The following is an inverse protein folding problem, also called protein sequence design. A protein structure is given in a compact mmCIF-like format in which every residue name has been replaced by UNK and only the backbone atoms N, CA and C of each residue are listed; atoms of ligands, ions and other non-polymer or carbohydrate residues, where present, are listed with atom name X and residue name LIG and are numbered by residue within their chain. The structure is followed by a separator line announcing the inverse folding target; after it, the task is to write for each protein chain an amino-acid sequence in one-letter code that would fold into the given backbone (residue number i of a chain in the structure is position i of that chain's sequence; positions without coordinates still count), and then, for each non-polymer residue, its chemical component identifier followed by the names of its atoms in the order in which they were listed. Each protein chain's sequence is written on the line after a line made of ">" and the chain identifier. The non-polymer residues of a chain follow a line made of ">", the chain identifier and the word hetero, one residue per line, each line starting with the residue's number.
data_IF_046885566275
#
_entry.id   IF_046885566275
#
_cell.length_a   1.000
_cell.length_b   1.000
_cell.length_c   1.000
_cell.angle_alpha   90.00
_cell.angle_beta   90.00
_cell.angle_gamma   90.00
#
_symmetry.space_group_name_H-M   'P 1'
#
loop_
_entity.id
_entity.type
_entity.pdbx_description
1 polymer ?
#
# COMPACT_ATOMS: atom_id res chain seq x y z
N UNK A 1 5.54 -6.20 14.45
CA UNK A 1 4.57 -6.11 13.37
C UNK A 1 5.07 -5.55 12.57
N UNK A 2 5.10 -6.18 10.92
CA UNK A 2 5.41 -5.96 9.81
C UNK A 2 4.21 -4.56 8.96
N UNK A 3 4.99 -4.48 7.88
CA UNK A 3 3.90 -3.56 7.51
C UNK A 3 2.82 -4.37 7.11
N UNK A 4 1.09 -3.16 7.16
CA UNK A 4 0.12 -3.66 6.88
C UNK A 4 0.72 -3.76 5.24
N UNK A 5 0.47 -5.03 4.95
CA UNK A 5 0.64 -5.81 3.55
C UNK A 5 -0.62 -6.62 3.01
N UNK A 6 -0.75 -6.35 1.70
CA UNK A 6 -1.92 -6.99 0.92
C UNK A 6 -2.44 -7.99 1.42
N UNK A 7 -1.55 -9.32 1.36
CA UNK A 7 -1.79 -10.60 1.94
C UNK A 7 -2.56 -10.22 3.07
N UNK A 8 -2.38 -9.98 4.13
CA UNK A 8 -2.92 -9.29 5.58
C UNK A 8 -3.99 -8.81 5.60
N UNK A 9 -4.05 -7.24 4.83
CA UNK A 9 -4.89 -6.91 4.94
C UNK A 9 -6.94 -8.14 4.09
N UNK A 10 -6.31 -8.86 3.09
CA UNK A 10 -6.86 -10.05 2.28
C UNK A 10 -7.42 -10.88 3.64
N UNK A 11 -6.43 -11.49 4.35
CA UNK A 11 -6.73 -12.13 5.52
C UNK A 11 -7.49 -12.13 6.58
N UNK A 12 -7.71 -10.36 7.11
CA UNK A 12 -8.06 -9.77 8.17
C UNK A 12 -9.19 -9.55 7.99
N UNK A 13 -10.00 -8.91 6.52
CA UNK A 13 -11.15 -9.55 5.92
C UNK A 13 -11.73 -9.99 5.91
N UNK A 14 -11.26 -11.36 5.09
CA UNK A 14 -11.72 -13.29 5.87
C UNK A 14 -12.47 -13.13 6.31
N UNK A 15 -11.13 -13.68 7.55
CA UNK A 15 -11.73 -13.87 8.99
C UNK A 15 -12.25 -13.03 9.50
N UNK A 16 -13.21 -11.26 9.52
CA UNK A 16 -14.13 -11.00 9.91
C UNK A 16 -14.83 -11.26 9.20
N UNK A 17 -15.65 -11.77 8.03
CA UNK A 17 -16.53 -11.91 7.47
C UNK A 17 -16.48 -13.38 7.60
N UNK A 18 -15.96 -14.38 7.70
CA UNK A 18 -16.09 -15.65 8.01
C UNK A 18 -16.53 -15.94 9.39
N UNK A 19 -16.61 -15.00 10.55
CA UNK A 19 -16.53 -14.60 11.80
C UNK A 19 -18.69 -14.06 11.64
N UNK A 20 -18.23 -13.21 11.12
CA UNK A 20 -19.98 -12.87 10.80
C UNK A 20 -20.90 -13.75 10.41
N UNK A 21 -20.35 -14.48 9.20
CA UNK A 21 -20.76 -15.79 8.94
C UNK A 21 -21.45 -16.78 9.59
N UNK A 22 -20.37 -17.23 9.99
CA UNK A 22 -20.45 -18.14 11.30
C UNK A 22 -21.34 -17.88 12.72
N UNK A 23 -21.31 -16.74 13.33
CA UNK A 23 -22.30 -16.41 14.45
C UNK A 23 -23.86 -16.69 13.65
N UNK A 24 -24.22 -15.79 12.25
CA UNK A 24 -25.12 -15.30 12.02
C UNK A 24 -25.93 -16.91 11.52
N UNK A 25 -25.41 -18.18 11.05
CA UNK A 25 -25.30 -19.17 10.95
C UNK A 25 -26.06 -20.37 12.50
N UNK A 26 -24.81 -19.83 13.68
CA UNK A 26 -24.66 -20.88 14.74
C UNK A 26 -26.00 -20.38 16.02
N UNK A 27 -25.73 -18.71 15.65
CA UNK A 27 -26.42 -17.85 16.58
C UNK A 27 -27.79 -18.25 17.45
N UNK A 28 -28.59 -18.15 18.32
CA UNK A 28 -29.48 -18.08 18.52
C UNK A 28 -30.74 -17.25 17.62
N UNK A 29 -32.06 -17.26 17.72
CA UNK A 29 -32.72 -16.41 16.28
C UNK A 29 -32.85 -15.04 16.35
N UNK A 30 -32.55 -14.66 17.67
CA UNK A 30 -32.76 -13.26 18.32
C UNK A 30 -31.48 -12.25 18.16
N UNK A 31 -30.48 -12.99 17.96
CA UNK A 31 -28.75 -12.72 17.31
C UNK A 31 -28.51 -13.40 15.95
N UNK A 32 -29.07 -13.83 14.73
CA UNK A 32 -28.49 -13.97 13.73
C UNK A 32 -28.47 -12.74 12.77
N UNK A 33 -29.00 -11.72 13.04
CA UNK A 33 -29.29 -10.13 12.44
C UNK A 33 -27.83 -9.57 13.04
N UNK A 34 -26.73 -10.27 13.43
CA UNK A 34 -25.59 -8.93 14.00
C UNK A 34 -24.77 -9.09 12.88
N UNK A 35 -24.12 -7.72 12.89
CA UNK A 35 -23.49 -7.00 11.76
C UNK A 35 -22.33 -6.70 12.36
N UNK A 36 -21.23 -7.56 11.93
CA UNK A 36 -19.82 -6.93 12.12
C UNK A 36 -18.86 -5.97 11.66
N UNK A 37 -19.65 -5.89 10.27
CA UNK A 37 -19.11 -5.06 9.38
C UNK A 37 -20.02 -4.59 8.47
N UNK A 38 -20.50 -3.40 8.00
CA UNK A 38 -21.55 -3.28 7.32
C UNK A 38 -21.30 -3.34 5.88
N UNK A 39 -22.16 -2.68 4.73
CA UNK A 39 -21.79 -2.29 3.71
C UNK A 39 -20.64 -1.08 3.39
N UNK A 40 -21.13 -0.39 3.85
CA UNK A 40 -20.42 1.04 3.65
C UNK A 40 -19.27 0.58 4.63
N UNK A 41 -19.14 0.35 5.11
CA UNK A 41 -17.98 0.26 5.58
C UNK A 41 -16.70 -0.58 4.90
N UNK A 42 -17.10 -1.77 4.19
CA UNK A 42 -16.81 -2.27 3.29
C UNK A 42 -16.57 -1.68 2.04
N UNK A 43 -17.43 -0.94 1.73
CA UNK A 43 -16.97 -0.02 0.40
C UNK A 43 -15.85 0.86 0.61
N UNK A 44 -15.91 1.54 2.10
CA UNK A 44 -14.43 2.01 2.53
C UNK A 44 -13.09 1.31 2.26
N UNK A 45 -13.44 0.36 2.88
CA UNK A 45 -12.24 -0.74 2.92
C UNK A 45 -11.64 -0.21 1.07
N UNK A 46 -12.91 -1.05 0.41
CA UNK A 46 -12.52 -1.09 -1.03
C UNK A 46 -12.32 0.06 -1.62
N UNK A 47 -12.50 1.27 -1.04
CA UNK A 47 -11.54 2.97 -1.74
C UNK A 47 -10.73 2.83 -1.03
N UNK A 48 -10.18 2.60 0.12
CA UNK A 48 -8.64 2.60 0.81
C UNK A 48 -7.89 1.71 -0.37
N UNK A 49 -8.10 0.70 -0.64
CA UNK A 49 -7.33 -0.63 -1.47
C UNK A 49 -6.62 -0.16 -2.29
N UNK A 50 -7.96 0.32 -3.95
CA UNK A 50 -8.07 0.90 -4.34
C UNK A 50 -7.24 2.15 -4.84
N UNK A 51 -7.48 3.72 -4.00
CA UNK A 51 -7.46 4.26 -4.10
C UNK A 51 -5.74 5.31 -3.71
N UNK A 52 -5.75 4.20 -2.06
CA UNK A 52 -4.45 4.91 -0.81
C UNK A 52 -3.46 4.31 -1.21
N UNK A 53 -3.58 2.53 -1.55
CA UNK A 53 -2.90 1.72 -1.44
C UNK A 53 -2.70 1.11 -2.96
N UNK A 54 -3.43 1.70 -3.80
CA UNK A 54 -2.87 1.33 -5.63
C UNK A 54 -3.04 0.76 -5.76
N UNK A 55 -3.86 -0.65 -5.17
CA UNK A 55 -4.32 -2.06 -5.65
C UNK A 55 -5.11 -2.49 -6.50
N UNK A 56 -4.65 -2.68 -7.64
CA UNK A 56 -5.51 -2.66 -8.49
C UNK A 56 -6.02 -3.86 -8.81
N UNK A 57 -5.67 -4.81 -8.41
CA UNK A 57 -6.08 -6.12 -8.04
C UNK A 57 -6.96 -6.40 -6.97
N UNK A 58 -8.77 -5.82 -7.31
CA UNK A 58 -9.95 -5.71 -6.79
C UNK A 58 -10.62 -7.02 -5.64
N UNK A 59 -9.44 -7.44 -4.65
CA UNK A 59 -9.76 -8.74 -4.29
C UNK A 59 -11.04 -8.57 -3.24
N UNK A 60 -11.52 -7.36 -2.92
CA UNK A 60 -12.40 -7.24 -1.66
C UNK A 60 -13.98 -7.84 -2.37
N UNK A 61 -14.66 -7.27 -3.57
CA UNK A 61 -15.73 -8.29 -4.21
C UNK A 61 -15.73 -9.59 -4.14
N UNK A 62 -14.10 -10.37 -4.56
CA UNK A 62 -14.20 -11.80 -4.40
C UNK A 62 -13.91 -12.44 -3.29
N UNK A 63 -13.38 -12.04 -2.18
CA UNK A 63 -13.59 -12.46 -0.93
C UNK A 63 -14.87 -12.81 -0.38
N UNK A 64 -15.48 -11.34 -0.49
CA UNK A 64 -16.80 -11.19 -0.28
C UNK A 64 -17.73 -11.94 -0.42
N UNK A 65 -17.80 -12.61 -1.90
CA UNK A 65 -18.58 -13.88 -2.50
C UNK A 65 -18.34 -14.71 -1.85
N UNK A 66 -16.69 -15.30 -2.00
CA UNK A 66 -16.49 -16.43 -1.27
C UNK A 66 -16.77 -16.52 -0.15
N UNK A 67 -17.06 -15.75 0.90
CA UNK A 67 -17.15 -15.94 2.18
C UNK A 67 -18.71 -15.92 2.54
N UNK A 68 -19.34 -14.89 1.55
CA UNK A 68 -21.01 -14.92 2.10
C UNK A 68 -21.86 -15.48 1.33
N UNK A 69 -21.24 -16.01 -0.06
CA UNK A 69 -22.33 -16.69 -1.59
C UNK A 69 -22.82 -15.11 -2.05
N UNK A 70 -22.98 -13.96 -1.00
CA UNK A 70 -23.63 -12.61 -1.83
C UNK A 70 -22.53 -12.34 -2.68
N UNK A 71 -23.20 -11.62 -4.17
CA UNK A 71 -22.58 -10.43 -4.74
C UNK A 71 -22.47 -9.25 -3.66
N UNK A 72 -21.34 -8.52 -3.74
CA UNK A 72 -20.52 -7.34 -2.76
C UNK A 72 -21.39 -6.36 -4.28
N UNK A 73 -22.09 -5.46 -3.41
CA UNK A 73 -22.53 -4.32 -4.06
C UNK A 73 -21.99 -2.99 -3.18
N UNK A 74 -21.35 -2.39 -4.39
CA UNK A 74 -20.39 -1.60 -3.52
C UNK A 74 -21.32 0.01 -3.41
N UNK A 75 -22.11 0.73 -2.61
CA UNK A 75 -22.95 1.73 -2.36
C UNK A 75 -22.41 3.20 -2.72
N UNK A 76 -21.09 3.09 -3.22
CA UNK A 76 -20.99 4.57 -3.65
C UNK A 76 -20.66 4.38 -5.16
N UNK A 77 -21.12 5.93 -5.70
CA UNK A 77 -21.45 6.09 -6.85
C UNK A 77 -20.42 5.94 -7.87
N UNK A 78 -20.48 5.05 -8.95
CA UNK A 78 -19.43 5.10 -9.90
C UNK A 78 -17.97 3.96 -9.77
N UNK A 79 -18.72 3.39 -8.42
CA UNK A 79 -17.32 1.69 -8.20
C UNK A 79 -17.36 1.00 -8.82
N UNK A 80 -17.82 0.61 -9.97
CA UNK A 80 -18.04 0.07 -10.85
C UNK A 80 -17.15 0.02 -12.37
N UNK A 81 -16.35 1.33 -12.16
CA UNK A 81 -15.97 1.80 -13.57
C UNK A 81 -14.08 1.95 -13.28
N UNK A 82 -13.57 1.15 -13.51
CA UNK A 82 -11.79 0.96 -13.33
C UNK A 82 -11.19 0.68 -14.43
N UNK A 83 -10.49 1.77 -15.17
CA UNK A 83 -9.35 1.19 -15.92
C UNK A 83 -8.56 0.43 -15.92
N UNK A 84 -8.14 0.23 -14.66
CA UNK A 84 -6.73 -0.73 -14.06
C UNK A 84 -7.88 -2.03 -13.34
N UNK A 85 -7.49 -2.93 -13.22
CA UNK A 85 -8.10 -4.12 -12.95
C UNK A 85 -6.69 -5.21 -12.88
N UNK A 86 -7.50 -6.68 -11.98
CA UNK A 86 -6.95 -7.57 -12.31
C UNK A 86 -5.94 -7.99 -13.54
N UNK A 87 -5.97 -7.97 -14.90
CA UNK A 87 -5.49 -7.88 -15.79
C UNK A 87 -4.28 -7.22 -15.86
N UNK A 88 -4.26 -5.65 -15.71
CA UNK A 88 -2.99 -4.98 -15.49
C UNK A 88 -2.43 -5.39 -14.31
N UNK A 89 -2.55 -5.60 -13.15
CA UNK A 89 -2.03 -5.79 -12.39
C UNK A 89 -1.25 -7.19 -12.09
N UNK A 90 -1.44 -8.08 -13.04
CA UNK A 90 -0.86 -9.56 -13.17
C UNK A 90 0.29 -8.81 -14.32
N UNK A 91 0.02 -8.09 -15.40
CA UNK A 91 0.73 -7.33 -16.20
C UNK A 91 1.97 -6.81 -15.78
N UNK A 92 1.70 -6.20 -14.55
CA UNK A 92 2.66 -5.46 -13.97
C UNK A 92 3.62 -6.34 -13.01
N UNK A 93 3.10 -7.18 -12.11
CA UNK A 93 3.20 -8.45 -11.56
C UNK A 93 4.88 -9.18 -12.44
N UNK A 94 4.13 -9.38 -13.74
CA UNK A 94 5.23 -9.93 -14.66
C UNK A 94 6.42 -9.33 -15.11
N UNK A 95 6.35 -7.95 -15.32
CA UNK A 95 7.28 -6.96 -15.57
C UNK A 95 7.86 -6.86 -14.60
N UNK A 96 7.69 -6.34 -13.41
CA UNK A 96 8.33 -6.60 -11.89
C UNK A 96 9.32 -7.62 -11.48
N UNK A 97 9.00 -8.56 -11.87
CA UNK A 97 9.69 -9.68 -11.94
C UNK A 97 9.88 -10.17 -10.61
N UNK A 98 8.88 -9.57 -9.24
CA UNK A 98 8.65 -10.51 -8.22
C UNK A 98 9.84 -9.19 -7.37
N UNK A 99 9.95 -8.28 -7.87
CA UNK A 99 10.67 -7.28 -7.33
C UNK A 99 8.95 -6.13 -6.55
N UNK A 100 8.80 -6.33 -5.21
CA UNK A 100 7.60 -5.68 -4.42
C UNK A 100 7.34 -4.19 -4.63
N UNK A 101 8.75 -3.85 -4.20
CA UNK A 101 9.00 -2.33 -4.46
C UNK A 101 8.97 -1.90 -5.56
N UNK A 102 9.48 -2.35 -7.06
CA UNK A 102 9.15 -1.78 -8.31
C UNK A 102 7.62 -1.93 -8.48
N UNK A 103 7.21 -3.17 -8.25
CA UNK A 103 5.85 -3.29 -8.11
C UNK A 103 4.68 -2.11 -7.99
N UNK A 104 5.13 -1.67 -6.22
CA UNK A 104 4.47 -0.85 -5.53
C UNK A 104 4.64 0.68 -6.16
N UNK A 105 6.07 0.71 -6.89
CA UNK A 105 6.39 2.15 -7.48
C UNK A 105 6.06 2.36 -8.31
N UNK A 106 5.70 1.49 -9.51
CA UNK A 106 4.74 1.37 -11.09
C UNK A 106 2.89 1.38 -10.51
N UNK A 107 2.62 0.50 -9.58
CA UNK A 107 1.16 1.15 -9.36
C UNK A 107 0.81 2.29 -8.62
N UNK A 108 1.78 2.83 -8.22
CA UNK A 108 1.42 3.88 -7.45
C UNK A 108 1.65 5.18 -8.56
N UNK A 109 2.22 5.35 -9.25
CA UNK A 109 2.63 6.01 -10.58
C UNK A 109 1.26 5.85 -11.27
N UNK A 110 0.97 4.77 -11.89
CA UNK A 110 -0.23 4.43 -12.99
C UNK A 110 -1.46 4.78 -12.49
N UNK A 111 -1.47 5.01 -11.14
CA UNK A 111 -3.06 5.38 -10.70
C UNK A 111 -2.91 6.53 -10.51
N UNK A 112 -2.04 6.76 -10.13
CA UNK A 112 -1.74 8.79 -9.94
C UNK A 112 -2.03 9.49 -10.39
N UNK A 113 -1.80 8.84 -12.06
CA UNK A 113 -2.08 9.33 -13.44
C UNK A 113 -3.64 9.21 -13.55
N UNK A 114 -3.54 8.21 -13.40
CA UNK A 114 -5.50 7.90 -13.60
C UNK A 114 -6.01 8.43 -12.84
N UNK A 115 -5.95 9.09 -11.54
CA UNK A 115 -6.62 9.68 -10.48
C UNK A 115 -6.66 11.53 -11.33
N UNK A 116 -5.69 11.85 -11.74
CA UNK A 116 -5.28 13.10 -12.64
C UNK A 116 -6.21 13.37 -13.58
N UNK A 117 -5.98 11.97 -14.21
CA UNK A 117 -7.06 11.81 -15.41
C UNK A 117 -8.35 12.20 -15.72
N UNK A 118 -8.37 11.63 -14.68
CA UNK A 118 -10.37 11.96 -13.98
C UNK A 118 -10.60 13.94 -13.54
N UNK A 119 -9.74 14.18 -13.50
CA UNK A 119 -9.86 16.10 -12.73
C UNK A 119 -9.58 16.78 -13.50
N UNK A 120 -10.64 17.85 -13.86
CA UNK A 120 -10.62 18.76 -15.09
C UNK A 120 -9.64 19.37 -14.68
N UNK A 121 -8.90 19.38 -13.88
CA UNK A 121 -7.64 20.48 -13.45
C UNK A 121 -6.33 19.25 -12.87
N UNK A 122 -4.64 19.03 -13.80
CA UNK A 122 -3.92 18.61 -13.55
C UNK A 122 -3.12 19.07 -12.54
N UNK A 123 -2.93 20.12 -11.98
CA UNK A 123 -2.29 21.05 -10.92
C UNK A 123 -1.75 20.17 -9.88
N UNK A 124 -0.26 20.12 -9.38
CA UNK A 124 0.02 18.78 -8.49
C UNK A 124 0.48 17.95 -9.05
N UNK A 125 0.43 17.23 -10.09
CA UNK A 125 0.50 15.75 -10.60
C UNK A 125 1.84 15.67 -10.64
N UNK A 126 2.65 16.64 -10.81
CA UNK A 126 4.21 15.99 -10.90
C UNK A 126 4.80 16.15 -8.97
N UNK A 127 4.67 17.00 -8.23
CA UNK A 127 4.20 17.06 -6.88
C UNK A 127 3.84 15.48 -6.48
N UNK A 128 2.92 14.83 -7.12
CA UNK A 128 2.26 13.75 -6.74
C UNK A 128 3.28 12.66 -6.88
N UNK A 129 3.77 12.54 -8.38
CA UNK A 129 4.60 12.06 -8.72
C UNK A 129 5.61 11.98 -8.11
N UNK A 130 6.33 12.25 -7.68
CA UNK A 130 7.65 12.84 -7.18
C UNK A 130 7.35 12.26 -5.53
N UNK A 131 6.04 12.08 -4.91
CA UNK A 131 6.04 11.48 -3.71
C UNK A 131 5.87 10.14 -3.48
N UNK A 132 5.64 9.76 -5.05
CA UNK A 132 5.46 8.09 -5.05
C UNK A 132 6.88 7.66 -5.03
N UNK A 133 7.91 8.17 -5.88
CA UNK A 133 9.33 7.75 -5.51
C UNK A 133 10.02 8.53 -4.30
N UNK A 134 9.39 9.20 -3.82
CA UNK A 134 10.19 9.28 -2.24
C UNK A 134 9.63 8.11 -1.41
N UNK A 135 8.64 7.41 -1.86
CA UNK A 135 8.34 6.38 -0.76
C UNK A 135 8.72 4.89 -0.96
N UNK A 136 8.95 4.56 -2.65
CA UNK A 136 8.70 3.49 -3.40
C UNK A 136 10.02 2.94 -4.39
N UNK A 137 10.68 4.50 -4.13
CA UNK A 137 11.83 3.87 -5.21
C UNK A 137 13.17 3.21 -4.70
N UNK A 138 12.97 3.17 -3.57
CA UNK A 138 14.52 2.19 -2.34
C UNK A 138 14.09 1.23 -2.62
N UNK A 139 15.61 0.33 -2.65
CA UNK A 139 15.15 -0.89 -1.99
C UNK A 139 14.76 -1.02 -0.32
N UNK A 140 14.42 -2.08 0.42
CA UNK A 140 13.89 -2.33 1.65
C UNK A 140 15.14 -1.80 2.17
N UNK A 141 15.98 -2.14 2.20
CA UNK A 141 17.38 -1.83 2.92
C UNK A 141 17.55 -0.65 3.03
N UNK A 142 17.67 0.02 1.24
CA UNK A 142 18.06 1.75 1.72
C UNK A 142 16.64 2.28 2.16
N UNK A 143 15.68 2.02 2.18
CA UNK A 143 14.82 2.63 2.66
C UNK A 143 14.61 2.39 4.15
N UNK A 144 15.01 1.60 4.72
CA UNK A 144 15.08 0.98 6.25
C UNK A 144 16.16 2.18 6.84
N UNK A 145 17.40 2.12 6.18
CA UNK A 145 18.82 2.74 6.28
C UNK A 145 17.88 4.75 6.08
N UNK A 146 17.59 4.88 5.51
CA UNK A 146 17.21 5.91 5.39
C UNK A 146 16.21 6.65 6.38
N UNK A 147 15.14 5.55 6.94
CA UNK A 147 14.36 5.95 7.75
C UNK A 147 15.45 5.78 9.54
N UNK A 148 16.31 5.18 9.72
CA UNK A 148 17.12 5.40 10.26
C UNK A 148 17.67 6.43 10.65
N UNK A 149 18.93 6.94 9.78
CA UNK A 149 19.16 8.30 9.26
C UNK A 149 17.94 9.26 9.95
N UNK A 150 17.32 9.71 9.37
CA UNK A 150 15.90 10.57 9.56
C UNK A 150 16.04 10.18 11.20
N UNK A 151 15.54 9.48 11.85
CA UNK A 151 15.76 9.06 13.36
C UNK A 151 16.56 9.89 14.08
N UNK A 152 18.12 9.31 13.28
CA UNK A 152 19.17 9.94 14.21
C UNK A 152 19.50 11.11 14.04
N UNK A 153 18.90 12.06 12.77
CA UNK A 153 19.34 13.18 12.61
C UNK A 153 18.48 14.21 13.66
N UNK A 154 17.18 13.65 13.56
CA UNK A 154 16.15 14.12 14.56
C UNK A 154 16.27 14.44 15.91
N UNK A 155 17.08 13.61 16.61
CA UNK A 155 17.92 13.28 18.27
C UNK A 155 19.18 13.94 17.96
N UNK A 156 19.59 14.30 16.98
CA UNK A 156 20.56 15.04 16.74
C UNK A 156 20.83 16.11 16.73
N UNK A 157 19.34 17.09 16.49
CA UNK A 157 18.85 18.22 16.09
C UNK A 157 18.55 18.56 17.27
N UNK A 158 17.62 17.38 18.28
CA UNK A 158 17.25 17.57 20.02
C UNK A 158 18.59 17.73 20.50
N UNK A 159 19.22 17.23 20.46
CA UNK A 159 20.86 17.37 21.08
C UNK A 159 21.96 18.44 20.93
N UNK A 160 21.69 18.85 19.89
CA UNK A 160 22.34 20.02 19.48
C UNK A 160 23.42 19.44 18.54
N UNK A 161 23.62 18.45 18.63
CA UNK A 161 24.87 17.67 17.67
C UNK A 161 24.93 17.50 16.51
N UNK A 162 23.86 18.03 15.59
CA UNK A 162 23.78 18.09 13.91
C UNK A 162 25.16 18.03 13.31
N UNK A 163 25.85 18.74 13.48
CA UNK A 163 27.30 18.96 13.09
C UNK A 163 28.06 17.93 12.78
N UNK A 164 28.17 16.92 14.10
CA UNK A 164 28.81 15.53 14.52
C UNK A 164 28.53 14.28 13.75
N UNK A 165 26.80 14.94 13.70
CA UNK A 165 26.61 13.73 12.99
C UNK A 165 26.31 13.49 11.33
N UNK A 166 26.31 14.77 10.79
CA UNK A 166 26.91 14.88 9.56
C UNK A 166 27.63 14.76 8.71
N UNK A 167 28.85 15.22 9.95
CA UNK A 167 30.20 14.55 9.16
C UNK A 167 30.35 13.10 9.20
N UNK A 168 30.04 11.92 10.22
CA UNK A 168 29.48 10.51 10.65
C UNK A 168 28.82 10.18 9.31
N UNK A 169 28.08 10.85 9.23
CA UNK A 169 26.92 10.36 7.55
C UNK A 169 27.67 10.83 6.54
N UNK A 170 28.27 11.73 5.98
CA UNK A 170 29.31 11.51 5.28
C UNK A 170 30.67 10.94 5.01
N UNK A 171 31.21 10.92 5.87
CA UNK A 171 32.31 9.82 6.22
C UNK A 171 31.71 8.31 5.93
N UNK A 172 30.62 8.28 6.36
CA UNK A 172 29.87 6.41 6.15
C UNK A 172 29.70 6.49 4.91
N UNK A 173 29.15 7.42 3.64
CA UNK A 173 28.93 7.55 2.72
C UNK A 173 30.11 7.20 1.72
N UNK A 174 31.18 8.14 1.92
CA UNK A 174 32.53 7.94 1.33
C UNK A 174 33.04 6.75 1.43
N UNK A 175 32.85 5.99 3.03
CA UNK A 175 33.52 5.19 2.98
C UNK A 175 33.15 3.56 2.06
N UNK A 176 31.76 3.73 2.50
CA UNK A 176 30.77 2.07 1.67
C UNK A 176 30.40 2.96 0.02
N UNK A 177 30.71 3.92 -0.87
CA UNK A 177 30.88 4.22 -1.96
C UNK A 177 32.17 3.99 -2.31
N UNK A 178 33.49 3.94 -1.94
CA UNK A 178 34.52 3.01 -2.19
C UNK A 178 35.01 1.76 -1.87
N UNK A 179 33.46 0.78 -1.10
CA UNK A 179 34.14 -0.67 -1.48
C UNK A 179 33.18 -1.23 -2.29
N UNK A 180 31.99 -0.35 -2.75
CA UNK A 180 30.98 -0.81 -4.17
C UNK A 180 32.23 -1.00 -5.17
N UNK A 181 33.05 0.11 -5.30
CA UNK A 181 33.68 0.40 -6.47
C UNK A 181 35.41 -0.52 -6.23
N UNK A 182 34.89 -1.15 -5.36
CA UNK A 182 36.58 -1.89 -5.31
C UNK A 182 35.99 -3.47 -5.59
N UNK A 183 34.46 -3.69 -5.28
CA UNK A 183 34.08 -5.31 -5.94
C UNK A 183 33.91 -5.86 -7.08
N UNK A 184 34.10 -4.65 -7.83
CA UNK A 184 33.57 -4.73 -9.16
C UNK A 184 34.78 -4.67 -10.00
N UNK A 185 36.18 -5.49 -9.77
CA UNK A 185 37.30 -5.42 -10.38
C UNK A 185 37.53 -6.89 -10.55
#
# INVERSE_FOLDING_TARGET
>A
PGPYKKEWRDTLLRKLLEAQTQIRETAPENMRDITLISLEELSEIRRIWLEEKHEFDDSLPRIYKEVTGEKFKDCRPGAGISLLGSDEWSVLEEICNGDEMHLELMAKLLDTERQYYIKSHRYKIYESLEQCFETSSRSKEEAIQNAHNKRDLKEAVEQGKVSEKIKQLSWANMKFSRQNSADIE
#
